data_IF_878539177232
#
_entry.id   IF_878539177232
#
_cell.length_a   1.000
_cell.length_b   1.000
_cell.length_c   1.000
_cell.angle_alpha   90.00
_cell.angle_beta   90.00
_cell.angle_gamma   90.00
#
_symmetry.space_group_name_H-M   'P 1'
#
loop_
_entity.id
_entity.type
_entity.pdbx_description
1 polymer ?
#
# COMPACT_ATOMS: atom_id res chain seq x y z
N UNK A 1 -2.13 15.37 -20.41
CA UNK A 1 -0.65 16.07 -20.39
C UNK A 1 -0.29 14.96 -18.79
N UNK A 2 0.68 14.10 -19.33
CA UNK A 2 1.64 13.14 -18.58
C UNK A 2 2.39 13.64 -17.40
N UNK A 3 2.27 14.65 -16.85
CA UNK A 3 2.83 15.51 -15.52
C UNK A 3 3.54 14.76 -14.49
N UNK A 4 3.92 13.58 -14.48
CA UNK A 4 4.56 12.80 -13.55
C UNK A 4 6.45 12.73 -13.97
N UNK A 5 6.65 13.39 -14.84
CA UNK A 5 8.11 13.49 -14.88
C UNK A 5 8.90 15.21 -13.94
N UNK A 6 7.92 15.89 -14.17
CA UNK A 6 7.83 17.59 -13.67
C UNK A 6 7.29 17.09 -12.09
N UNK A 7 6.85 16.26 -11.72
CA UNK A 7 6.15 16.12 -10.84
C UNK A 7 7.46 15.38 -9.43
N UNK A 8 8.57 13.90 -10.25
CA UNK A 8 9.02 13.96 -9.97
C UNK A 8 10.59 14.57 -9.58
N UNK A 9 10.77 15.24 -10.77
CA UNK A 9 11.67 16.97 -10.50
C UNK A 9 11.25 17.50 -9.10
N UNK A 10 9.97 18.23 -8.83
CA UNK A 10 9.34 18.86 -8.10
C UNK A 10 10.01 18.19 -6.73
N UNK A 11 9.63 17.25 -6.52
CA UNK A 11 9.74 16.45 -5.35
C UNK A 11 11.34 15.77 -4.97
N UNK A 12 12.28 16.49 -5.14
CA UNK A 12 13.62 15.96 -5.06
C UNK A 12 14.25 14.68 -4.91
N UNK A 13 14.04 14.42 -6.17
CA UNK A 13 15.02 13.14 -6.79
C UNK A 13 15.65 11.70 -6.10
N UNK A 14 14.91 11.37 -5.23
CA UNK A 14 14.89 10.13 -3.80
C UNK A 14 14.00 9.72 -4.56
N UNK A 15 12.60 10.04 -4.62
CA UNK A 15 11.47 9.21 -5.03
C UNK A 15 11.55 8.62 -6.47
N UNK A 16 11.31 7.07 -6.28
CA UNK A 16 11.49 6.47 -7.43
C UNK A 16 9.95 5.40 -7.87
N UNK A 17 9.53 5.91 -8.83
CA UNK A 17 8.66 5.25 -9.70
C UNK A 17 8.10 3.91 -9.26
N UNK A 18 7.53 3.40 -7.97
CA UNK A 18 7.16 1.81 -7.26
C UNK A 18 6.06 1.29 -8.67
N UNK A 19 5.28 1.89 -8.76
CA UNK A 19 3.80 1.33 -9.83
C UNK A 19 3.01 2.13 -10.40
N UNK A 20 2.68 2.39 -11.57
CA UNK A 20 1.81 2.68 -12.84
C UNK A 20 0.47 2.11 -12.69
N UNK A 21 -0.97 2.77 -12.36
CA UNK A 21 -2.41 1.68 -12.70
C UNK A 21 -2.85 2.97 -13.06
N UNK A 22 -4.05 2.19 -14.00
CA UNK A 22 -4.67 3.04 -14.28
C UNK A 22 -5.21 4.17 -13.44
N UNK A 23 -6.07 3.78 -12.38
CA UNK A 23 -5.96 4.57 -11.11
C UNK A 23 -5.69 5.12 -10.05
N UNK A 24 -4.10 4.66 -10.00
CA UNK A 24 -2.93 5.30 -9.13
C UNK A 24 -1.75 5.46 -9.57
N UNK A 25 -0.47 6.18 -8.95
CA UNK A 25 0.84 6.13 -9.28
C UNK A 25 1.14 6.26 -7.76
N UNK A 26 1.96 4.73 -7.72
CA UNK A 26 3.00 4.68 -6.59
C UNK A 26 4.11 5.31 -6.42
N UNK A 27 5.15 5.85 -5.67
CA UNK A 27 5.93 6.66 -5.24
C UNK A 27 6.50 6.17 -4.21
N UNK A 28 8.24 5.66 -4.51
CA UNK A 28 8.81 5.12 -2.67
C UNK A 28 9.86 5.63 -2.81
N UNK A 29 10.43 6.13 -1.70
CA UNK A 29 11.53 7.07 -1.62
C UNK A 29 12.62 6.07 -0.52
N UNK A 30 13.39 6.39 0.16
CA UNK A 30 14.15 6.21 1.63
C UNK A 30 14.09 6.96 3.34
N UNK A 31 13.30 8.32 2.45
CA UNK A 31 12.73 9.18 3.84
C UNK A 31 11.78 9.46 3.78
N UNK A 32 10.87 9.75 4.39
CA UNK A 32 9.32 10.41 4.40
C UNK A 32 9.46 11.37 3.66
N UNK A 33 8.51 11.99 2.76
CA UNK A 33 8.50 12.88 2.09
C UNK A 33 6.93 13.34 2.22
N UNK A 34 6.59 14.88 2.26
CA UNK A 34 5.57 15.53 2.70
C UNK A 34 6.01 16.31 1.08
N UNK A 35 4.35 16.71 0.85
CA UNK A 35 4.35 17.62 -0.06
C UNK A 35 2.69 17.44 -0.59
N UNK A 36 2.74 18.76 -0.96
CA UNK A 36 0.92 19.54 -1.59
C UNK A 36 0.48 18.67 -2.47
N UNK A 37 1.81 17.96 -3.43
CA UNK A 37 1.18 17.32 -4.54
C UNK A 37 0.98 15.89 -4.59
N UNK A 38 1.90 15.16 -3.25
CA UNK A 38 1.47 13.81 -2.62
C UNK A 38 -0.48 13.69 -1.88
N UNK A 39 -0.66 13.18 -2.49
CA UNK A 39 -2.46 12.51 -2.11
C UNK A 39 -2.49 12.34 -0.33
N UNK A 40 -1.45 11.33 -0.14
CA UNK A 40 -1.32 10.24 0.79
C UNK A 40 0.35 9.89 0.72
N UNK A 41 1.14 10.19 2.48
CA UNK A 41 2.16 9.52 2.44
C UNK A 41 2.07 8.07 2.95
N UNK A 42 2.69 6.94 3.04
CA UNK A 42 3.04 5.96 4.26
C UNK A 42 4.14 5.43 4.10
N UNK A 43 4.33 5.01 5.66
CA UNK A 43 5.76 4.36 6.33
C UNK A 43 4.95 3.01 5.83
N UNK A 44 5.83 2.44 5.25
CA UNK A 44 6.14 0.78 4.86
C UNK A 44 6.72 -0.60 6.00
N UNK A 45 5.96 -0.54 6.76
CA UNK A 45 5.84 -1.71 8.05
C UNK A 45 6.13 -3.59 7.47
N UNK A 46 5.79 -3.83 6.23
CA UNK A 46 6.38 -5.02 6.19
C UNK A 46 6.17 -5.04 4.54
N UNK A 47 6.88 -5.92 4.01
CA UNK A 47 6.17 -6.75 2.75
C UNK A 47 6.32 -8.76 2.85
N UNK A 48 5.78 -8.74 1.92
CA UNK A 48 5.35 -10.20 2.20
C UNK A 48 4.66 -10.65 0.88
N UNK A 49 5.02 -12.25 0.54
CA UNK A 49 4.31 -12.63 -0.60
C UNK A 49 2.53 -12.03 -0.76
N UNK A 50 2.05 -11.77 -2.02
CA UNK A 50 0.88 -11.86 -1.94
C UNK A 50 -0.27 -12.76 -2.09
N UNK A 51 -0.36 -13.31 -0.89
CA UNK A 51 -1.24 -14.57 -0.47
C UNK A 51 -2.54 -14.12 0.80
N UNK A 52 -3.67 -14.01 0.71
CA UNK A 52 -4.11 -13.67 1.62
C UNK A 52 -3.98 -14.12 3.14
N UNK A 53 -3.52 -15.44 3.43
CA UNK A 53 -2.94 -15.88 4.84
C UNK A 53 -1.81 -15.25 4.87
N UNK A 54 -0.77 -15.34 4.08
CA UNK A 54 0.72 -14.51 4.55
C UNK A 54 0.43 -13.29 5.33
N UNK A 55 -0.54 -12.49 4.61
CA UNK A 55 -0.93 -10.73 4.93
C UNK A 55 -1.71 -10.79 6.26
N UNK A 56 -2.90 -11.69 6.31
CA UNK A 56 -3.39 -12.39 7.34
C UNK A 56 -2.56 -12.13 8.42
N UNK A 57 -1.43 -13.61 8.02
CA UNK A 57 -0.56 -13.61 9.65
C UNK A 57 0.74 -12.41 9.92
N UNK A 58 0.61 -11.89 9.06
CA UNK A 58 1.83 -10.45 9.60
C UNK A 58 0.48 -9.48 10.09
N UNK A 59 -0.35 -9.24 9.53
CA UNK A 59 -1.22 -8.09 10.17
C UNK A 59 -1.47 -8.69 11.75
N UNK A 60 -2.03 -9.77 11.86
CA UNK A 60 -2.12 -10.55 13.47
C UNK A 60 -1.06 -9.82 14.56
N UNK A 61 0.06 -10.73 13.38
CA UNK A 61 1.12 -10.54 14.58
C UNK A 61 1.85 -9.13 15.02
N UNK A 62 1.80 -7.93 13.88
CA UNK A 62 1.78 -6.88 14.08
C UNK A 62 0.74 -5.96 15.29
N UNK A 63 -0.43 -6.56 15.65
CA UNK A 63 -1.59 -6.06 15.94
C UNK A 63 -2.43 -5.37 15.03
N UNK A 64 -2.74 -5.89 13.87
CA UNK A 64 -3.16 -5.08 13.28
C UNK A 64 -5.12 -5.06 13.37
N UNK A 65 -6.10 -3.91 13.35
CA UNK A 65 -7.48 -4.27 13.41
C UNK A 65 -8.24 -4.41 12.39
N UNK A 66 -7.31 -4.03 11.03
CA UNK A 66 -8.39 -3.04 10.17
C UNK A 66 -7.04 -3.25 8.48
N UNK A 67 -7.62 -3.63 7.75
CA UNK A 67 -6.85 -3.44 6.33
C UNK A 67 -7.75 -2.82 5.10
N UNK A 68 -6.49 -1.62 4.66
CA UNK A 68 -7.10 -1.09 3.30
C UNK A 68 -6.73 -1.42 2.40
N UNK A 69 -7.16 -2.60 1.44
CA UNK A 69 -7.03 -3.00 0.13
C UNK A 69 -6.72 -1.94 -0.88
N UNK A 70 -5.74 -1.59 -1.25
CA UNK A 70 -5.33 -0.57 -2.15
C UNK A 70 -4.57 -1.63 -3.58
N UNK A 71 -5.63 -2.07 -3.71
CA UNK A 71 -5.42 -3.62 -5.11
C UNK A 71 -6.11 -3.22 -6.25
N UNK A 72 -5.91 -3.37 -7.62
CA UNK A 72 -6.33 -3.66 -8.82
C UNK A 72 -6.78 -5.26 -9.11
N UNK A 73 -7.84 -5.38 -8.54
CA UNK A 73 -8.86 -6.72 -8.88
C UNK A 73 -10.49 -6.78 -8.97
N UNK A 74 -10.96 -7.77 -9.78
CA UNK A 74 -12.40 -7.40 -10.34
C UNK A 74 -12.78 -7.59 -8.27
N UNK A 75 -14.16 -6.88 -8.61
CA UNK A 75 -14.72 -6.12 -7.55
C UNK A 75 -15.21 -7.86 -6.82
N UNK A 76 -15.86 -8.75 -7.62
CA UNK A 76 -16.11 -10.53 -7.34
C UNK A 76 -15.35 -11.18 -6.42
N UNK A 77 -13.78 -10.88 -6.41
CA UNK A 77 -12.99 -11.22 -5.52
C UNK A 77 -12.46 -10.09 -4.45
N UNK A 78 -12.31 -9.01 -4.97
CA UNK A 78 -12.22 -8.26 -3.71
C UNK A 78 -13.17 -8.59 -2.08
N UNK A 79 -14.13 -8.82 -2.20
CA UNK A 79 -15.00 -8.94 -0.87
C UNK A 79 -14.49 -10.16 -0.25
N UNK A 80 -13.64 -11.20 -1.37
CA UNK A 80 -13.23 -12.90 -0.78
C UNK A 80 -11.89 -12.41 -0.27
N UNK A 81 -11.58 -12.11 -0.89
CA UNK A 81 -9.47 -11.21 -0.47
C UNK A 81 -9.93 -10.94 0.56
N UNK A 82 -10.65 -9.33 0.70
CA UNK A 82 -10.95 -8.88 2.23
C UNK A 82 -11.41 -9.46 3.27
N UNK A 83 -12.16 -10.63 3.03
CA UNK A 83 -12.55 -10.93 4.11
C UNK A 83 -11.61 -11.84 4.92
N UNK A 84 -10.83 -12.98 3.76
CA UNK A 84 -9.57 -13.73 4.43
C UNK A 84 -8.46 -12.65 4.60
N UNK A 85 -8.13 -11.78 4.75
CA UNK A 85 -7.14 -10.81 5.29
C UNK A 85 -7.51 -10.19 6.30
N UNK A 86 -8.89 -9.66 7.00
CA UNK A 86 -8.91 -9.07 7.94
C UNK A 86 -9.92 -9.92 8.98
N UNK A 87 -9.50 -11.10 8.63
CA UNK A 87 -9.92 -12.42 9.37
C UNK A 87 -9.56 -12.35 10.93
N UNK A 88 -10.08 -12.47 12.12
CA UNK A 88 -9.53 -12.39 13.71
C UNK A 88 -8.36 -11.23 14.11
N UNK A 89 -8.64 -10.28 13.24
CA UNK A 89 -7.73 -8.65 13.36
C UNK A 89 -8.65 -8.21 14.59
N UNK A 90 -7.70 -8.14 15.77
CA UNK A 90 -8.56 -7.37 16.96
C UNK A 90 -7.46 -6.08 17.24
N UNK A 91 -6.93 -6.09 16.60
CA UNK A 91 -6.29 -4.59 17.03
C UNK A 91 -6.98 -3.44 16.99
N UNK A 92 -6.01 -2.10 17.26
CA UNK A 92 -6.70 -0.47 16.62
C UNK A 92 -5.99 -0.45 15.38
N UNK A 93 -4.78 -0.62 15.53
CA UNK A 93 -4.07 0.16 14.19
C UNK A 93 -5.19 0.01 12.73
N UNK A 94 -4.58 0.83 11.59
CA UNK A 94 -5.05 0.69 10.24
C UNK A 94 -3.82 -0.06 9.49
N UNK A 95 -3.65 -0.76 8.16
CA UNK A 95 -2.86 -1.28 7.64
C UNK A 95 -3.60 -0.84 6.60
N UNK A 96 -2.12 -0.12 5.38
CA UNK A 96 -3.01 -0.15 3.84
C UNK A 96 -1.76 -1.17 2.98
N UNK A 97 -2.94 -2.02 2.01
CA UNK A 97 -1.89 -2.75 1.79
C UNK A 97 -1.99 -2.91 0.01
N UNK A 98 -1.23 -2.34 -0.73
CA UNK A 98 -0.61 -2.57 -1.98
C UNK A 98 -0.37 -3.65 -2.42
N UNK A 99 -0.61 -4.55 -3.58
CA UNK A 99 0.24 -5.11 -4.31
C UNK A 99 1.03 -4.78 -5.62
N UNK A 100 2.12 -4.98 -5.63
CA UNK A 100 3.10 -4.83 -6.14
C UNK A 100 3.65 -5.91 -6.80
N UNK A 101 3.29 -6.28 -8.29
CA UNK A 101 4.00 -7.48 -9.06
C UNK A 101 3.03 -8.83 -8.15
N UNK A 102 4.14 -9.62 -7.60
CA UNK A 102 3.74 -10.49 -6.29
C UNK A 102 4.04 -10.50 -4.77
N UNK A 103 4.09 -9.27 -5.28
CA UNK A 103 4.06 -9.11 -3.08
C UNK A 103 3.12 -8.25 -2.71
N UNK A 104 2.77 -8.01 -1.69
CA UNK A 104 1.81 -7.55 -1.04
C UNK A 104 3.29 -6.07 0.23
N UNK A 105 2.81 -4.87 -0.47
CA UNK A 105 3.56 -3.90 0.67
C UNK A 105 2.56 -3.62 1.47
N UNK A 106 2.62 -3.76 2.99
CA UNK A 106 1.93 -3.41 4.10
C UNK A 106 2.64 -2.11 4.62
N UNK A 107 1.62 -0.70 4.86
CA UNK A 107 2.17 0.61 5.46
C UNK A 107 0.97 1.09 6.15
N UNK A 108 1.58 2.10 6.94
CA UNK A 108 0.65 2.96 7.73
C UNK A 108 0.44 4.25 7.07
N UNK A 109 -0.27 5.31 7.28
CA UNK A 109 -0.50 6.16 6.73
C UNK A 109 0.37 7.30 7.73
N UNK A 110 0.56 8.01 7.65
CA UNK A 110 2.19 9.29 8.17
C UNK A 110 1.15 10.59 8.19
#
# INVERSE_FOLDING_TARGET
ADLLNELFHVLNAEAKMLLREKRRVLATGDAPLKSPYLKRTYAVVGVVPFHPVRINDFLRREGFGRATLKLSIPQEEYWRVRKRIEANLSGDRRAFVFKVGRTAVIAEEL
#
